data_IF_610171008290
#
_entry.id   IF_610171008290
#
_cell.length_a   1.000
_cell.length_b   1.000
_cell.length_c   1.000
_cell.angle_alpha   90.00
_cell.angle_beta   90.00
_cell.angle_gamma   90.00
#
_symmetry.space_group_name_H-M   'P 1'
#
loop_
_entity.id
_entity.type
_entity.pdbx_description
1 polymer ?
#
# COMPACT_ATOMS: atom_id res chain seq x y z
N UNK A 1 -7.52 -5.57 -3.78
CA UNK A 1 -6.67 -4.96 -3.10
C UNK A 1 -5.33 -5.49 -3.82
N UNK A 2 -5.06 -5.90 -5.01
CA UNK A 2 -3.60 -7.05 -5.32
C UNK A 2 -2.45 -6.30 -5.38
N UNK A 3 -1.55 -6.68 -4.03
CA UNK A 3 -0.16 -6.30 -4.33
C UNK A 3 0.87 -7.11 -5.13
N UNK A 4 0.66 -6.42 -6.64
CA UNK A 4 1.22 -7.42 -7.86
C UNK A 4 2.81 -7.31 -7.88
N UNK A 5 3.65 -7.91 -7.28
CA UNK A 5 5.08 -8.33 -7.46
C UNK A 5 5.28 -8.82 -8.73
N UNK A 6 6.21 -8.58 -9.53
CA UNK A 6 6.29 -9.07 -10.92
C UNK A 6 8.39 -9.35 -11.20
N UNK A 7 8.28 -10.76 -11.44
CA UNK A 7 9.57 -11.47 -12.31
C UNK A 7 9.02 -12.61 -12.99
N UNK A 8 9.62 -12.58 -13.96
CA UNK A 8 8.74 -13.71 -15.19
C UNK A 8 7.70 -14.94 -14.23
N UNK A 9 6.56 -15.08 -14.47
CA UNK A 9 5.98 -16.27 -14.31
C UNK A 9 4.32 -15.95 -13.41
N UNK A 10 5.04 -15.47 -12.07
CA UNK A 10 4.24 -15.39 -10.92
C UNK A 10 3.78 -13.96 -10.64
N UNK A 11 2.69 -14.26 -10.55
CA UNK A 11 1.89 -12.83 -9.74
C UNK A 11 1.86 -12.96 -8.46
N UNK A 12 1.89 -12.57 -7.27
CA UNK A 12 1.81 -12.56 -5.62
C UNK A 12 0.50 -11.65 -5.54
N UNK A 13 -0.46 -12.31 -4.95
CA UNK A 13 -1.27 -11.57 -4.30
C UNK A 13 -1.12 -11.18 -3.16
N UNK A 14 -0.22 -9.75 -2.29
CA UNK A 14 0.11 -9.86 -0.76
C UNK A 14 -1.33 -10.04 0.16
N UNK A 15 -2.51 -9.46 0.13
CA UNK A 15 -3.81 -9.40 0.44
C UNK A 15 -3.95 -10.84 0.58
N UNK A 16 -3.71 -11.82 -0.45
CA UNK A 16 -4.52 -13.08 -0.29
C UNK A 16 -3.35 -14.26 0.27
N UNK A 17 -2.00 -13.92 -0.19
CA UNK A 17 -0.65 -14.32 0.53
C UNK A 17 -0.44 -14.32 2.83
N UNK A 18 -0.77 -13.24 2.31
CA UNK A 18 -0.37 -12.60 4.14
C UNK A 18 -2.05 -12.66 4.87
N UNK A 19 -2.68 -13.31 4.80
CA UNK A 19 -3.75 -13.36 5.76
C UNK A 19 -3.77 -13.53 7.52
N UNK A 20 -4.65 -13.42 7.85
CA UNK A 20 -4.18 -13.69 9.69
C UNK A 20 -2.91 -12.94 10.12
N UNK A 21 -2.57 -13.86 10.95
CA UNK A 21 -1.03 -13.08 11.72
C UNK A 21 -0.21 -12.26 11.03
N UNK A 22 -0.05 -12.61 10.04
CA UNK A 22 0.79 -12.12 9.11
C UNK A 22 0.43 -10.92 8.79
N UNK A 23 -0.82 -9.98 8.93
CA UNK A 23 -1.14 -8.76 8.77
C UNK A 23 -1.67 -7.91 9.97
N UNK A 24 -0.70 -7.09 9.96
CA UNK A 24 -1.55 -6.16 11.28
C UNK A 24 -2.75 -5.55 10.76
N UNK A 25 -3.69 -4.93 11.29
CA UNK A 25 -4.87 -4.05 11.08
C UNK A 25 -5.20 -2.80 12.66
N UNK A 26 -4.96 -1.47 12.19
CA UNK A 26 -5.42 -0.49 13.12
C UNK A 26 -6.59 0.09 12.97
N UNK A 27 -7.58 0.23 13.70
CA UNK A 27 -8.59 1.53 13.70
C UNK A 27 -9.83 0.86 12.58
N UNK A 28 -10.38 2.01 11.82
CA UNK A 28 -11.55 1.08 10.78
C UNK A 28 -10.97 0.62 9.82
N UNK A 29 -10.75 -0.44 9.78
CA UNK A 29 -10.52 -1.69 8.71
C UNK A 29 -11.36 -2.76 8.89
N UNK A 30 -11.92 -2.80 7.55
CA UNK A 30 -13.02 -3.63 7.33
C UNK A 30 -13.07 -4.47 5.97
N UNK A 31 -13.24 -5.38 5.96
CA UNK A 31 -13.78 -6.57 4.34
C UNK A 31 -14.75 -6.01 3.73
N UNK A 32 -15.29 -5.54 2.41
CA UNK A 32 -16.20 -5.18 1.77
C UNK A 32 -16.34 -6.24 0.49
N UNK A 33 -17.22 -6.26 -0.21
CA UNK A 33 -17.39 -6.42 -1.72
C UNK A 33 -17.73 -5.21 -2.37
N UNK A 34 -17.24 -4.35 -3.05
CA UNK A 34 -17.27 -3.80 -4.20
C UNK A 34 -18.11 -4.52 -5.28
N UNK A 35 -19.12 -3.70 -5.42
CA UNK A 35 -19.77 -4.06 -6.38
C UNK A 35 -20.16 -3.57 -8.10
N UNK A 36 -18.71 -2.65 -8.26
CA UNK A 36 -18.15 -1.81 -9.20
C UNK A 36 -17.25 -2.56 -9.80
N UNK A 37 -16.51 -3.39 -9.30
CA UNK A 37 -15.53 -4.34 -9.24
C UNK A 37 -16.00 -5.84 -9.51
N UNK A 38 -16.72 -6.17 -8.68
CA UNK A 38 -16.98 -7.20 -8.19
C UNK A 38 -15.95 -8.07 -7.40
N UNK A 39 -15.35 -7.13 -6.17
CA UNK A 39 -14.36 -8.11 -5.40
C UNK A 39 -14.29 -7.58 -4.44
N UNK A 40 -13.46 -8.51 -3.31
CA UNK A 40 -13.22 -8.62 -2.24
C UNK A 40 -12.71 -7.22 -2.02
N UNK A 41 -12.37 -6.26 -1.45
CA UNK A 41 -11.74 -5.32 -0.89
C UNK A 41 -11.74 -4.80 0.43
N UNK A 42 -10.47 -4.28 0.93
CA UNK A 42 -10.43 -3.96 2.53
C UNK A 42 -10.43 -2.60 2.07
N UNK A 43 -11.70 -2.05 3.10
CA UNK A 43 -11.84 -0.48 3.09
C UNK A 43 -11.16 -0.08 4.24
N UNK A 44 -10.33 0.78 4.29
CA UNK A 44 -10.32 1.90 5.50
C UNK A 44 -10.85 3.24 5.32
N UNK A 45 -11.25 3.37 6.73
CA UNK A 45 -12.22 4.80 7.16
C UNK A 45 -11.40 5.57 8.42
N UNK A 46 -11.54 6.62 8.15
CA UNK A 46 -11.69 7.55 9.50
C UNK A 46 -10.83 8.58 9.09
N UNK A 47 -10.28 9.58 10.12
CA UNK A 47 -9.67 11.08 9.92
C UNK A 47 -8.83 11.14 10.05
N UNK A 48 -7.58 9.86 10.67
CA UNK A 48 -6.19 10.09 10.89
C UNK A 48 -5.80 8.49 10.11
N UNK A 49 -5.10 8.79 9.05
CA UNK A 49 -4.17 7.57 8.51
C UNK A 49 -3.54 7.25 9.57
N UNK A 50 -3.13 7.93 10.37
CA UNK A 50 -2.09 7.11 11.44
C UNK A 50 -2.50 6.08 12.42
N UNK A 51 -4.22 6.11 12.52
CA UNK A 51 -4.42 5.37 13.08
C UNK A 51 -5.34 4.30 12.59
N UNK A 52 -5.79 4.23 11.47
CA UNK A 52 -6.32 3.14 10.71
C UNK A 52 -5.46 2.83 9.47
N UNK A 53 -4.68 1.76 9.49
CA UNK A 53 -3.94 1.19 8.54
C UNK A 53 -3.88 -0.21 8.81
N UNK A 54 -3.23 -1.00 7.53
CA UNK A 54 -3.08 -2.35 7.46
C UNK A 54 -1.27 -2.17 7.11
N UNK A 55 -1.01 -3.58 7.95
CA UNK A 55 0.84 -3.23 7.63
C UNK A 55 1.02 -4.49 7.62
N UNK A 56 2.11 -4.76 6.73
CA UNK A 56 2.58 -6.33 6.30
C UNK A 56 3.99 -6.37 6.39
N UNK A 57 4.58 -7.08 6.73
CA UNK A 57 4.10 -7.89 7.79
C UNK A 57 3.48 -7.33 9.08
N UNK A 58 3.04 -7.93 9.82
CA UNK A 58 2.72 -7.93 11.14
C UNK A 58 3.92 -7.02 12.20
N UNK A 59 3.72 -5.71 13.04
CA UNK A 59 4.39 -4.85 13.51
C UNK A 59 5.59 -6.21 14.48
N UNK A 60 5.27 -6.67 14.78
CA UNK A 60 5.99 -8.13 15.69
C UNK A 60 7.23 -8.77 14.90
N UNK A 61 6.71 -8.25 12.87
CA UNK A 61 7.59 -9.51 12.51
C UNK A 61 7.83 -8.41 11.26
N UNK A 62 8.36 -7.01 11.70
CA UNK A 62 8.79 -6.24 10.84
C UNK A 62 9.97 -6.32 10.43
N UNK A 63 10.85 -6.76 11.20
CA UNK A 63 12.21 -7.13 11.75
C UNK A 63 12.97 -8.14 10.57
N UNK A 64 11.79 -8.57 9.76
CA UNK A 64 12.16 -9.63 8.79
C UNK A 64 11.46 -9.25 7.53
N UNK A 65 10.61 -8.28 7.24
CA UNK A 65 9.93 -7.96 5.63
C UNK A 65 9.11 -9.33 5.33
N UNK A 66 8.28 -9.35 4.55
CA UNK A 66 7.78 -10.28 3.80
C UNK A 66 8.55 -11.12 2.58
N UNK A 67 9.60 -10.88 2.37
CA UNK A 67 10.35 -11.48 1.24
C UNK A 67 10.14 -11.78 0.17
N UNK A 68 9.20 -10.80 -0.60
CA UNK A 68 8.76 -10.65 -1.51
C UNK A 68 10.00 -10.09 -2.37
N UNK A 69 10.11 -10.32 -4.07
CA UNK A 69 11.72 -10.13 -4.53
C UNK A 69 10.83 -9.87 -6.46
N UNK A 70 10.55 -8.68 -6.78
CA UNK A 70 10.34 -8.64 -8.41
C UNK A 70 10.36 -7.10 -8.88
N UNK A 71 10.20 -6.08 -9.65
CA UNK A 71 10.39 -5.25 -10.31
C UNK A 71 9.30 -4.62 -10.16
N UNK A 72 7.66 -4.79 -10.80
CA UNK A 72 6.76 -4.45 -10.42
C UNK A 72 6.58 -4.32 -9.65
N UNK A 73 5.63 -3.24 -8.79
CA UNK A 73 4.45 -3.22 -7.48
C UNK A 73 3.27 -2.83 -8.34
N UNK A 74 2.05 -3.29 -8.01
CA UNK A 74 0.82 -2.69 -8.19
C UNK A 74 -0.08 -2.32 -7.02
N UNK A 75 -1.31 -1.37 -7.40
CA UNK A 75 -1.77 -1.23 -6.10
C UNK A 75 -2.86 -1.02 -6.99
N UNK A 76 -4.42 -1.50 -6.98
CA UNK A 76 -5.25 -1.21 -7.41
C UNK A 76 -6.34 -0.78 -5.70
N UNK A 77 -6.51 0.68 -5.79
CA UNK A 77 -7.12 1.60 -5.21
C UNK A 77 -8.32 2.59 -5.70
N UNK A 78 -9.21 3.12 -4.26
CA UNK A 78 -10.21 3.69 -4.82
C UNK A 78 -10.19 4.36 -3.54
N UNK A 79 -9.85 6.20 -3.75
CA UNK A 79 -10.13 7.03 -2.64
C UNK A 79 -11.76 7.59 -2.52
N UNK A 80 -12.08 7.59 -1.14
CA UNK A 80 -13.28 7.90 -0.93
C UNK A 80 -13.53 9.80 -1.03
N UNK A 81 -15.09 10.28 -1.19
CA UNK A 81 -14.63 11.51 -1.28
C UNK A 81 -14.17 12.52 -0.26
N UNK A 82 -13.78 13.65 -0.88
CA UNK A 82 -13.51 15.01 0.66
C UNK A 82 -14.69 14.79 1.55
N UNK A 83 -14.82 15.73 2.50
CA UNK A 83 -13.77 17.11 2.49
C UNK A 83 -12.38 16.22 3.50
N UNK A 84 -12.05 15.41 3.88
CA UNK A 84 -10.85 15.01 4.94
C UNK A 84 -10.37 13.59 5.06
N UNK A 85 -10.48 12.98 4.03
CA UNK A 85 -9.72 11.63 4.02
C UNK A 85 -8.18 12.01 3.21
N UNK A 86 -7.21 11.94 4.24
CA UNK A 86 -5.97 11.90 3.67
C UNK A 86 -5.59 10.50 4.00
N UNK A 87 -4.54 10.08 2.47
CA UNK A 87 -3.93 8.39 2.85
C UNK A 87 -2.68 8.44 2.52
N UNK A 88 -2.35 7.74 2.75
CA UNK A 88 -0.67 7.64 2.50
C UNK A 88 -0.77 5.83 2.03
N UNK A 89 0.81 5.37 1.48
CA UNK A 89 0.71 4.15 0.96
C UNK A 89 2.77 3.91 1.52
N UNK A 90 3.12 3.64 2.24
CA UNK A 90 4.38 3.05 2.43
C UNK A 90 4.94 2.03 1.87
N UNK A 91 6.04 1.64 1.17
CA UNK A 91 6.80 0.86 0.75
C UNK A 91 8.44 0.60 1.16
N UNK A 92 8.95 -0.44 1.87
CA UNK A 92 9.83 -0.38 2.31
C UNK A 92 11.03 -1.50 1.23
N UNK A 93 11.76 -1.13 0.79
CA UNK A 93 12.02 -2.49 -0.28
C UNK A 93 13.89 -1.84 0.51
N UNK A 94 14.56 -3.39 -0.22
CA UNK A 94 15.91 -3.27 0.26
C UNK A 94 16.70 -3.60 -1.11
N UNK A 95 17.30 -2.14 -1.57
CA UNK A 95 18.08 -2.47 -3.04
C UNK A 95 19.55 -3.24 -2.21
N UNK A 96 19.96 -3.28 -3.63
CA UNK A 96 20.75 -4.12 -3.73
C UNK A 96 22.37 -4.04 -3.10
N UNK A 97 22.43 -2.65 -2.13
CA UNK A 97 23.53 -2.55 -1.42
C UNK A 97 22.98 -2.49 0.36
N UNK A 98 21.57 -3.41 0.44
CA UNK A 98 21.13 -3.91 1.87
C UNK A 98 20.96 -2.01 2.15
N UNK A 99 19.91 -1.11 1.89
CA UNK A 99 19.81 0.12 1.71
C UNK A 99 18.34 -0.64 1.62
N UNK A 100 17.56 0.08 2.42
CA UNK A 100 16.46 0.22 3.15
C UNK A 100 16.34 1.72 2.43
N UNK A 101 15.24 2.05 1.34
CA UNK A 101 14.48 2.59 0.71
C UNK A 101 13.39 2.11 1.26
N UNK A 102 12.70 3.47 1.46
CA UNK A 102 11.20 3.90 1.78
C UNK A 102 10.66 5.02 0.68
N UNK A 103 9.95 4.10 0.12
CA UNK A 103 8.96 4.96 -0.48
C UNK A 103 7.40 5.25 -0.10
N UNK A 104 7.24 6.68 -0.23
CA UNK A 104 5.80 7.09 0.46
C UNK A 104 5.26 7.66 -0.79
N UNK A 105 3.81 7.28 -0.65
CA UNK A 105 2.91 8.13 -1.90
C UNK A 105 1.92 8.21 -1.22
N UNK A 106 0.96 9.80 -1.44
CA UNK A 106 -0.54 9.80 -0.94
C UNK A 106 -0.84 11.42 -0.96
N UNK A 107 -1.84 11.64 -0.88
CA UNK A 107 -2.16 13.50 -0.62
C UNK A 107 -1.75 14.22 0.37
N UNK A 108 -1.10 13.77 0.99
CA UNK A 108 -0.51 14.32 2.61
C UNK A 108 0.25 15.39 1.72
N UNK A 109 1.32 15.09 0.37
CA UNK A 109 2.38 15.35 -0.08
C UNK A 109 2.57 16.27 -1.08
N UNK A 110 2.69 17.57 -0.79
CA UNK A 110 2.41 18.35 -1.84
C UNK A 110 3.61 18.40 -2.97
N UNK A 111 4.80 18.24 -2.72
CA UNK A 111 5.82 18.46 -3.25
C UNK A 111 6.44 16.89 -3.22
N UNK A 112 7.14 16.29 -4.25
CA UNK A 112 8.39 14.96 -3.94
C UNK A 112 9.37 15.64 -3.31
N UNK A 113 10.07 14.77 -2.04
CA UNK A 113 10.65 14.99 -1.52
C UNK A 113 11.77 13.72 -1.44
N UNK A 114 13.07 13.96 -1.46
CA UNK A 114 13.98 12.69 -1.28
C UNK A 114 15.70 12.84 -0.18
N UNK A 115 14.98 12.05 0.76
CA UNK A 115 15.75 12.84 1.95
C UNK A 115 17.30 11.37 1.82
N UNK A 116 17.71 10.59 0.92
CA UNK A 116 18.71 9.80 0.23
C UNK A 116 17.82 8.26 0.63
N UNK A 117 17.70 8.32 1.60
CA UNK A 117 16.95 6.87 2.48
C UNK A 117 15.50 6.64 2.12
N UNK A 118 14.43 7.91 1.92
CA UNK A 118 13.22 7.92 1.70
C UNK A 118 12.68 8.59 0.69
N UNK A 119 12.00 8.45 -0.31
CA UNK A 119 10.88 9.26 -1.40
C UNK A 119 9.84 9.13 -0.74
N UNK A 120 8.82 10.30 -1.06
CA UNK A 120 8.19 11.04 -1.04
C UNK A 120 7.38 11.44 -2.21
N UNK A 121 6.19 11.24 -2.17
CA UNK A 121 5.96 11.75 -3.69
C UNK A 121 4.20 11.74 -3.43
N UNK A 122 3.88 13.15 -4.05
CA UNK A 122 2.08 13.11 -4.06
C UNK A 122 1.14 12.13 -4.99
N UNK A 123 0.25 11.34 -4.26
CA UNK A 123 -0.65 10.81 -5.37
C UNK A 123 -1.95 11.55 -5.20
N UNK A 124 -2.47 11.96 -6.12
CA UNK A 124 -4.06 12.51 -6.13
C UNK A 124 -4.76 11.19 -7.35
N UNK A 125 -5.54 10.56 -6.49
CA UNK A 125 -6.74 9.64 -6.72
C UNK A 125 -7.88 10.65 -7.28
N UNK A 126 -8.50 10.19 -8.12
CA UNK A 126 -9.86 10.54 -8.34
C UNK A 126 -10.73 10.22 -7.54
N UNK A 127 -11.70 10.91 -6.77
CA UNK A 127 -12.39 10.60 -6.16
C UNK A 127 -13.40 9.19 -6.89
N UNK A 128 -13.88 8.26 -5.58
CA UNK A 128 -15.11 7.42 -6.56
C UNK A 128 -14.69 6.29 -7.63
N UNK A 129 -13.42 6.88 -7.81
CA UNK A 129 -12.98 5.85 -9.26
C UNK A 129 -11.56 4.90 -8.89
N UNK A 130 -12.08 3.69 -9.05
CA UNK A 130 -10.61 2.73 -9.23
C UNK A 130 -9.73 3.42 -10.07
N UNK A 131 -8.27 3.25 -9.26
CA UNK A 131 -7.33 3.66 -9.83
C UNK A 131 -6.01 2.20 -9.88
N UNK A 132 -5.25 1.78 -10.87
CA UNK A 132 -4.53 1.20 -11.10
C UNK A 132 -3.05 1.74 -10.76
N UNK A 133 -2.66 1.88 -9.63
CA UNK A 133 -1.24 2.52 -9.23
C UNK A 133 0.06 1.23 -9.38
N UNK A 134 1.36 1.85 -9.83
CA UNK A 134 2.25 0.57 -10.21
C UNK A 134 3.35 1.65 -10.13
N UNK A 135 4.41 1.23 -9.70
CA UNK A 135 6.11 1.42 -9.31
C UNK A 135 6.64 0.72 -9.99
N UNK A 136 7.88 0.59 -10.52
CA UNK A 136 9.41 -0.09 -11.17
C UNK A 136 10.11 0.21 -10.42
N UNK A 137 11.16 -0.19 -10.74
CA UNK A 137 12.30 0.40 -10.23
C UNK A 137 13.20 0.63 -11.49
#
# INVERSE_FOLDING_TARGET
MAINIGGQGQFVDVFHRFRGTARETSGNVSEIFDNTIYKKCVQILGGNGATNFIHFPASEMSKKGIGLKGQYLYFECKAVPPPSQTYSIHIEALMDQYFISRISLGNIYILPKNNGISLSLPLILQPMKWTVVFLTK
#
